data_IF_809706689880
#
_entry.id   IF_809706689880
#
_cell.length_a   1.000
_cell.length_b   1.000
_cell.length_c   1.000
_cell.angle_alpha   90.00
_cell.angle_beta   90.00
_cell.angle_gamma   90.00
#
_symmetry.space_group_name_H-M   'P 1'
#
loop_
_entity.id
_entity.type
_entity.pdbx_description
1 polymer ?
#
# COMPACT_ATOMS: atom_id res chain seq x y z
N UNK A 1 -13.99 5.66 4.79
CA UNK A 1 -14.58 4.88 3.84
C UNK A 1 -15.94 5.50 3.57
N UNK A 2 -16.56 5.12 2.34
CA UNK A 2 -18.01 4.92 2.42
C UNK A 2 -18.73 3.89 2.50
N UNK A 3 -20.19 3.55 2.69
CA UNK A 3 -20.58 1.98 2.20
C UNK A 3 -20.15 1.50 1.20
N UNK A 4 -20.15 0.42 0.98
CA UNK A 4 -20.31 -0.54 -0.40
C UNK A 4 -18.91 -0.04 -1.11
N UNK A 5 -18.15 0.17 -0.50
CA UNK A 5 -16.36 0.27 -0.84
C UNK A 5 -15.56 -0.87 -0.70
N UNK A 6 -14.91 -0.92 -1.38
CA UNK A 6 -13.45 -1.93 -1.90
C UNK A 6 -12.16 -0.66 -1.10
N UNK A 7 -11.60 -0.76 0.31
CA UNK A 7 -10.32 -0.88 0.70
C UNK A 7 -9.28 -1.19 0.17
N UNK A 8 -8.34 -1.08 -0.66
CA UNK A 8 -6.94 -1.58 -0.67
C UNK A 8 -6.28 -0.62 0.07
N UNK A 9 -4.84 -1.80 0.30
CA UNK A 9 -3.52 -0.78 0.79
C UNK A 9 -2.87 -0.82 0.21
N UNK A 10 -2.79 -1.31 -1.00
CA UNK A 10 -1.90 -0.88 -2.23
C UNK A 10 -2.27 -1.68 -3.99
N UNK A 11 -2.53 -0.86 -4.90
CA UNK A 11 -2.57 -2.03 -5.77
C UNK A 11 -1.24 -2.30 -6.40
N UNK A 12 -1.48 -3.08 -7.49
CA UNK A 12 0.16 -3.71 -8.59
C UNK A 12 0.61 -2.33 -8.92
N UNK A 13 0.56 -1.29 -8.96
CA UNK A 13 0.68 0.13 -9.21
C UNK A 13 1.58 1.05 -8.48
N UNK A 14 1.60 0.25 -7.21
CA UNK A 14 2.17 0.96 -5.87
C UNK A 14 3.44 0.40 -5.56
N UNK A 15 4.24 1.39 -4.96
CA UNK A 15 5.27 0.50 -4.40
C UNK A 15 4.67 -0.59 -3.24
N UNK A 16 5.63 -1.70 -2.46
CA UNK A 16 5.04 -1.92 -1.62
C UNK A 16 5.26 -1.40 -0.43
N UNK A 17 4.34 -1.22 0.73
CA UNK A 17 4.56 -1.01 2.39
C UNK A 17 5.78 -0.36 2.71
N UNK A 18 6.67 -1.60 2.56
CA UNK A 18 8.24 -1.08 3.00
C UNK A 18 8.74 -0.53 2.05
N UNK A 19 8.67 -0.26 0.74
CA UNK A 19 9.34 0.11 -0.13
C UNK A 19 8.86 1.53 -0.19
N UNK A 20 7.54 1.88 -0.05
CA UNK A 20 6.65 3.37 0.16
C UNK A 20 7.79 3.83 1.30
N UNK A 21 7.53 3.16 2.63
CA UNK A 21 7.63 3.76 3.99
C UNK A 21 9.65 4.29 3.46
N UNK A 22 10.09 3.28 3.36
CA UNK A 22 11.47 3.30 3.37
C UNK A 22 12.38 4.13 1.87
N UNK A 23 11.51 4.21 0.70
CA UNK A 23 12.48 4.76 -0.21
C UNK A 23 10.97 6.08 -1.03
N UNK A 24 10.23 6.08 -0.65
CA UNK A 24 9.26 6.64 -1.41
C UNK A 24 8.28 7.69 -0.92
N UNK A 25 8.54 7.35 0.14
CA UNK A 25 7.55 8.57 1.06
C UNK A 25 8.27 9.91 1.80
N UNK A 26 7.49 10.77 1.48
CA UNK A 26 8.13 12.07 2.03
C UNK A 26 8.46 12.45 3.82
N UNK A 27 8.90 12.98 4.21
CA UNK A 27 9.04 12.89 5.79
C UNK A 27 7.87 13.63 6.84
N UNK A 28 7.37 14.41 6.18
CA UNK A 28 5.95 14.57 6.13
C UNK A 28 4.54 14.07 6.05
N UNK A 29 5.13 13.11 5.34
CA UNK A 29 3.60 12.33 5.07
C UNK A 29 4.02 11.13 5.79
N UNK A 30 5.10 10.54 6.26
CA UNK A 30 5.21 9.68 7.33
C UNK A 30 5.25 10.27 8.90
N UNK A 31 5.35 11.43 9.11
CA UNK A 31 4.76 12.62 10.31
C UNK A 31 3.31 12.50 10.61
N UNK A 32 2.52 13.33 9.06
CA UNK A 32 1.27 12.79 8.99
C UNK A 32 0.56 11.66 9.37
N UNK A 33 1.14 10.36 8.69
CA UNK A 33 0.67 9.00 8.84
C UNK A 33 0.74 8.19 10.72
N UNK A 34 1.93 8.50 10.67
CA UNK A 34 2.03 8.07 12.19
C UNK A 34 1.50 8.99 13.22
N UNK A 35 1.04 10.49 13.06
CA UNK A 35 0.21 11.19 14.29
C UNK A 35 -1.45 10.90 13.59
N UNK A 36 -1.89 10.21 12.20
CA UNK A 36 -3.40 9.85 12.47
C UNK A 36 -3.54 8.44 12.24
N UNK A 37 -2.56 7.54 12.13
CA UNK A 37 -2.50 6.31 12.69
C UNK A 37 -2.43 5.71 13.86
N UNK A 38 -3.34 4.86 14.48
CA UNK A 38 -3.26 4.13 15.63
C UNK A 38 -2.28 2.62 15.24
N UNK A 39 -0.99 2.87 16.06
CA UNK A 39 -0.30 1.75 15.97
C UNK A 39 -0.98 0.36 16.05
N UNK A 40 -1.46 -0.38 15.89
CA UNK A 40 -1.77 -1.15 15.76
C UNK A 40 -1.25 -2.66 15.99
N UNK A 41 -0.48 -3.30 17.02
CA UNK A 41 0.69 -4.01 16.90
C UNK A 41 0.91 -5.43 16.38
N UNK A 42 -0.83 -5.79 16.16
CA UNK A 42 -1.41 -7.37 15.07
C UNK A 42 -1.86 -6.68 13.76
N UNK A 43 -1.90 -7.08 12.79
CA UNK A 43 -3.24 -7.34 11.66
C UNK A 43 -4.37 -7.80 12.31
N UNK A 44 -4.36 -9.03 12.86
CA UNK A 44 -5.81 -9.48 13.84
C UNK A 44 -6.51 -8.61 14.54
N UNK A 45 -5.96 -7.47 14.96
CA UNK A 45 -6.52 -6.58 15.78
C UNK A 45 -7.17 -6.10 14.46
N UNK A 46 -6.41 -5.15 13.76
CA UNK A 46 -7.20 -4.08 12.54
C UNK A 46 -8.29 -5.38 12.05
N UNK A 47 -8.38 -6.51 12.13
CA UNK A 47 -9.39 -7.52 11.40
C UNK A 47 -10.70 -7.70 12.58
N UNK A 48 -10.52 -7.22 13.48
CA UNK A 48 -11.75 -7.78 14.65
C UNK A 48 -12.39 -6.24 14.31
N UNK A 49 -13.48 -6.85 14.70
CA UNK A 49 -15.36 -6.02 14.53
C UNK A 49 -15.56 -4.93 15.13
N UNK A 50 -14.68 -4.22 16.23
CA UNK A 50 -14.55 -3.24 16.92
C UNK A 50 -13.88 -1.69 16.28
N UNK A 51 -12.87 -2.31 15.17
CA UNK A 51 -12.87 -0.98 14.07
C UNK A 51 -14.35 -0.65 13.53
N UNK A 52 -14.93 0.67 14.06
CA UNK A 52 -16.62 0.85 13.43
C UNK A 52 -15.76 2.06 12.56
N UNK A 53 -14.90 2.30 12.76
CA UNK A 53 -14.33 3.09 11.65
C UNK A 53 -13.81 2.81 10.09
N UNK A 54 -13.72 1.48 9.89
CA UNK A 54 -13.72 1.15 8.72
C UNK A 54 -14.68 0.82 7.97
N UNK A 55 -15.61 1.99 7.33
CA UNK A 55 -16.77 1.37 6.61
C UNK A 55 -16.94 0.68 5.44
N UNK A 56 -15.55 -0.06 4.78
CA UNK A 56 -15.79 -0.30 3.80
C UNK A 56 -16.14 -2.01 3.94
N UNK A 57 -16.51 -2.32 3.27
CA UNK A 57 -17.40 -3.90 2.88
C UNK A 57 -16.27 -4.84 2.71
N UNK A 58 -15.14 -4.57 2.06
CA UNK A 58 -13.87 -5.47 1.63
C UNK A 58 -12.88 -4.59 1.87
N UNK A 59 -11.51 -5.35 2.53
CA UNK A 59 -10.17 -4.91 2.45
C UNK A 59 -9.60 -5.34 1.59
N UNK A 60 -8.39 -5.49 0.48
CA UNK A 60 -7.89 -6.00 -0.07
C UNK A 60 -6.71 -5.96 0.24
N UNK A 61 -5.73 -6.76 0.55
CA UNK A 61 -4.03 -6.39 0.76
C UNK A 61 -3.10 -6.93 -0.29
N UNK A 62 -2.58 -6.35 -0.69
CA UNK A 62 -0.80 -6.84 -1.51
C UNK A 62 -0.42 -7.91 -1.07
N UNK A 63 -0.12 -9.03 -2.11
CA UNK A 63 0.26 -10.49 -1.41
C UNK A 63 1.89 -9.84 -0.92
N UNK A 64 2.58 -8.67 -1.32
CA UNK A 64 4.13 -8.20 -1.21
C UNK A 64 3.79 -7.51 0.25
N UNK A 65 2.82 -7.26 0.81
CA UNK A 65 2.57 -6.67 2.18
C UNK A 65 2.73 -7.94 2.75
N UNK A 66 1.77 -8.55 2.66
CA UNK A 66 1.12 -9.63 3.58
C UNK A 66 3.05 -10.47 3.55
N UNK A 67 3.60 -10.54 2.71
CA UNK A 67 5.09 -11.09 2.61
C UNK A 67 5.93 -10.49 3.65
N UNK A 68 6.02 -9.10 3.81
CA UNK A 68 7.00 -7.89 3.95
C UNK A 68 7.97 -7.91 3.05
N UNK A 69 7.98 -7.87 1.84
CA UNK A 69 8.63 -7.69 0.74
C UNK A 69 8.74 -5.95 0.75
N UNK A 70 10.13 -5.71 0.29
CA UNK A 70 10.40 -4.58 0.20
C UNK A 70 10.53 -3.80 -1.19
N UNK A 71 10.79 -2.58 -1.60
CA UNK A 71 10.90 -2.00 -2.70
C UNK A 71 10.87 -3.25 -4.70
N UNK A 72 11.66 -4.30 -3.77
CA UNK A 72 12.23 -5.25 -5.24
C UNK A 72 10.87 -5.99 -5.11
N UNK A 73 10.27 -6.17 -4.31
CA UNK A 73 8.59 -6.93 -4.85
C UNK A 73 8.17 -5.79 -5.41
N UNK A 74 8.25 -4.92 -5.98
CA UNK A 74 7.16 -3.76 -6.77
C UNK A 74 6.79 -3.87 -7.84
N UNK A 75 5.41 -4.21 -8.01
CA UNK A 75 4.84 -5.11 -9.45
C UNK A 75 4.71 -4.60 -10.20
N UNK A 76 4.70 -2.81 -10.38
CA UNK A 76 5.04 -1.94 -11.81
C UNK A 76 5.34 -0.71 -11.37
N UNK A 77 6.18 -0.16 -12.30
CA UNK A 77 6.05 1.27 -11.94
C UNK A 77 5.54 2.02 -12.95
N UNK A 78 4.35 2.82 -12.95
CA UNK A 78 3.89 3.36 -14.43
C UNK A 78 4.41 4.59 -15.09
N UNK A 79 5.43 5.08 -14.00
CA UNK A 79 6.41 6.05 -14.88
C UNK A 79 7.66 5.10 -15.81
N UNK A 80 7.61 3.87 -16.01
CA UNK A 80 8.12 3.38 -16.46
C UNK A 80 7.82 2.52 -18.34
N UNK A 81 7.10 3.55 -18.73
CA UNK A 81 6.77 3.34 -19.98
C UNK A 81 7.73 2.54 -20.45
N UNK A 82 7.14 1.54 -21.63
CA UNK A 82 8.49 0.55 -22.23
C UNK A 82 8.51 1.03 -24.00
N UNK A 83 10.00 2.65 -22.81
CA UNK A 83 10.79 2.45 -24.30
C UNK A 83 11.95 2.40 -24.58
N UNK A 84 11.57 0.70 -23.98
CA UNK A 84 13.25 -0.34 -24.96
C UNK A 84 12.68 -1.18 -26.11
N UNK A 85 12.28 -0.29 -26.99
CA UNK A 85 11.89 -0.90 -28.45
C UNK A 85 11.77 0.05 -29.76
N UNK A 86 12.84 0.95 -29.51
CA UNK A 86 12.72 1.86 -30.27
C UNK A 86 14.38 2.06 -31.12
N UNK A 87 15.26 0.80 -31.04
CA UNK A 87 16.53 1.06 -31.49
C UNK A 87 16.94 -0.58 -32.16
N UNK A 88 16.55 -0.82 -33.24
CA UNK A 88 16.57 -1.65 -34.09
C UNK A 88 15.48 -1.62 -35.72
N UNK A 89 16.33 -0.77 -36.47
CA UNK A 89 16.03 -0.54 -38.30
C UNK A 89 17.39 -0.49 -38.68
#
# INVERSE_FOLDING_TARGET
FIQNCVAYTATHYNPTAIGLWTKHAEDYEKKTFVNNVRLVEQLDEYCNEDDRDNVANIAIIQLQDLLGLDDTGRMNDPSLSSDAGSDSR
#
